data_IF_248665277369
#
_entry.id   IF_248665277369
#
_cell.length_a   1.000
_cell.length_b   1.000
_cell.length_c   1.000
_cell.angle_alpha   90.00
_cell.angle_beta   90.00
_cell.angle_gamma   90.00
#
_symmetry.space_group_name_H-M   'P 1'
#
loop_
_entity.id
_entity.type
_entity.pdbx_description
1 polymer ?
#
# COMPACT_ATOMS: atom_id res chain seq x y z
N UNK A 1 -0.36 22.02 77.30
CA UNK A 1 -1.90 21.29 76.01
C UNK A 1 -0.80 19.89 76.31
N UNK A 2 -0.38 18.47 77.12
CA UNK A 2 -0.41 17.49 76.98
C UNK A 2 -1.22 16.15 77.30
N UNK A 3 -2.31 17.00 77.65
CA UNK A 3 -3.80 16.00 78.48
C UNK A 3 -4.27 15.60 77.58
N UNK A 4 -4.61 16.69 76.24
CA UNK A 4 -6.12 16.30 75.48
C UNK A 4 -5.75 15.24 73.94
N UNK A 5 -3.98 15.10 73.68
CA UNK A 5 -3.86 14.40 72.77
C UNK A 5 -3.66 12.77 73.19
N UNK A 6 -3.68 12.88 74.88
CA UNK A 6 -3.70 11.04 75.21
C UNK A 6 -4.99 10.72 75.64
N UNK A 7 -5.94 11.29 75.90
CA UNK A 7 -7.09 11.21 75.71
C UNK A 7 -7.69 10.78 74.23
N UNK A 8 -7.67 11.57 73.40
CA UNK A 8 -8.04 11.16 71.97
C UNK A 8 -7.40 9.78 70.96
N UNK A 9 -5.86 9.60 71.42
CA UNK A 9 -5.78 7.72 71.09
C UNK A 9 -6.66 7.04 71.93
N UNK A 10 -6.72 7.46 73.18
CA UNK A 10 -7.38 6.14 73.69
C UNK A 10 -9.14 5.92 73.29
N UNK A 11 -9.44 7.14 72.63
CA UNK A 11 -11.37 7.03 72.24
C UNK A 11 -10.62 6.16 70.62
N UNK A 12 -10.13 6.60 69.68
CA UNK A 12 -9.54 6.31 68.70
C UNK A 12 -9.32 4.47 68.27
N UNK A 13 -8.92 4.01 69.93
CA UNK A 13 -8.22 2.15 69.24
C UNK A 13 -9.65 1.54 70.11
N UNK A 14 -11.14 2.67 70.44
CA UNK A 14 -12.07 1.63 70.88
C UNK A 14 -13.24 1.33 69.93
N UNK A 15 -12.51 2.17 68.51
CA UNK A 15 -13.55 1.90 67.37
C UNK A 15 -12.79 1.36 66.26
N UNK A 16 -11.74 0.52 66.45
CA UNK A 16 -10.85 -0.28 65.45
C UNK A 16 -11.16 0.41 64.02
N UNK A 17 -10.44 1.69 63.53
CA UNK A 17 -11.06 2.07 62.73
C UNK A 17 -9.11 2.87 61.88
N UNK A 18 -8.41 1.97 62.48
CA UNK A 18 -6.58 2.52 62.19
C UNK A 18 -5.88 1.42 61.04
N UNK A 19 -6.71 0.41 61.21
CA UNK A 19 -5.72 -1.49 60.38
C UNK A 19 -6.33 -1.10 58.79
N UNK A 20 -7.02 -0.54 57.93
CA UNK A 20 -7.70 -0.19 56.80
C UNK A 20 -6.83 1.33 56.51
N UNK A 21 -6.78 2.29 56.70
CA UNK A 21 -5.64 3.28 56.01
C UNK A 21 -4.11 3.20 55.93
N UNK A 22 -3.65 2.51 56.63
CA UNK A 22 -2.46 1.87 56.54
C UNK A 22 -2.32 0.67 55.51
N UNK A 23 -3.33 -0.17 55.09
CA UNK A 23 -3.27 -1.19 53.89
C UNK A 23 -3.36 -0.48 52.74
N UNK A 24 -4.21 0.41 52.45
CA UNK A 24 -5.15 0.86 51.02
C UNK A 24 -3.51 1.66 50.88
N UNK A 25 -3.01 2.28 51.83
CA UNK A 25 -1.74 3.41 51.23
C UNK A 25 -0.50 3.16 50.90
N UNK A 26 -0.56 1.61 51.74
CA UNK A 26 0.80 0.78 50.83
C UNK A 26 0.93 -0.20 49.68
N UNK A 27 -0.75 -0.62 49.36
CA UNK A 27 -1.11 -1.04 48.60
C UNK A 27 -0.82 -0.51 46.95
N UNK A 28 -1.32 1.23 47.07
CA UNK A 28 -1.14 2.22 46.25
C UNK A 28 0.00 2.47 45.83
N UNK A 29 1.03 2.44 46.74
CA UNK A 29 2.58 2.98 46.56
C UNK A 29 3.46 2.22 46.31
N UNK A 30 3.07 0.55 46.17
CA UNK A 30 3.73 -0.94 45.85
C UNK A 30 3.08 -1.12 43.80
N UNK A 31 1.60 -0.49 44.19
CA UNK A 31 1.29 -0.60 42.69
C UNK A 31 2.21 0.30 41.62
N UNK A 32 2.54 1.43 42.09
CA UNK A 32 2.84 2.70 41.11
C UNK A 32 4.53 2.58 41.19
N UNK A 33 5.18 1.89 42.28
CA UNK A 33 6.65 1.74 42.14
C UNK A 33 6.26 0.53 41.20
N UNK A 34 5.75 -1.30 41.09
CA UNK A 34 5.83 -1.88 40.07
C UNK A 34 5.65 -1.79 38.78
N UNK A 35 4.93 -0.79 38.62
CA UNK A 35 4.72 0.12 37.19
C UNK A 35 6.00 0.97 37.30
N UNK A 36 6.66 1.58 37.70
CA UNK A 36 7.84 2.30 37.35
C UNK A 36 8.94 1.12 37.18
N UNK A 37 8.67 0.18 37.66
CA UNK A 37 9.96 -0.88 37.74
C UNK A 37 10.07 -1.42 36.47
N UNK A 38 8.44 -1.81 36.05
CA UNK A 38 8.23 -2.36 34.54
C UNK A 38 8.59 -1.74 33.58
N UNK A 39 8.28 0.15 33.69
CA UNK A 39 8.83 1.01 32.64
C UNK A 39 10.27 1.23 32.34
N UNK A 40 11.22 1.02 33.70
CA UNK A 40 12.81 0.60 34.03
C UNK A 40 12.81 -0.63 33.11
N UNK A 41 12.98 -1.44 33.32
CA UNK A 41 13.17 -2.53 32.71
C UNK A 41 12.60 -3.01 31.21
N UNK A 42 11.35 -2.22 30.82
CA UNK A 42 11.44 -1.91 29.51
C UNK A 42 12.55 -0.71 28.73
N UNK A 43 12.71 -0.18 29.22
CA UNK A 43 13.65 0.94 28.88
C UNK A 43 14.93 0.50 28.74
N UNK A 44 15.55 -0.56 30.31
CA UNK A 44 16.80 -0.84 30.20
C UNK A 44 16.71 -1.91 29.14
N UNK A 45 16.16 -3.10 28.55
CA UNK A 45 16.18 -4.01 27.45
C UNK A 45 15.85 -3.30 26.16
N UNK A 46 15.20 -2.18 25.99
CA UNK A 46 15.32 -1.34 25.04
C UNK A 46 16.88 -0.80 24.75
N UNK A 47 17.51 -0.35 25.68
CA UNK A 47 18.93 0.00 25.56
C UNK A 47 19.89 -0.98 25.97
N UNK A 48 19.51 -1.85 26.23
CA UNK A 48 20.64 -3.24 25.79
C UNK A 48 20.42 -3.63 24.33
N UNK A 49 19.23 -4.01 23.93
CA UNK A 49 19.10 -4.42 22.47
C UNK A 49 19.58 -3.47 21.81
N UNK A 50 19.77 -1.89 21.89
CA UNK A 50 20.08 -0.90 21.20
C UNK A 50 21.64 -1.47 21.02
N UNK A 51 22.08 -1.70 22.53
CA UNK A 51 23.97 -1.65 22.75
C UNK A 51 24.18 -2.49 21.51
N UNK A 52 23.72 -3.84 22.10
CA UNK A 52 23.93 -5.45 21.77
C UNK A 52 23.91 -4.80 19.67
N UNK A 53 22.86 -4.73 19.06
CA UNK A 53 22.90 -4.05 18.10
C UNK A 53 24.20 -3.06 17.07
N UNK A 54 24.60 -2.46 18.18
CA UNK A 54 26.28 -1.86 17.97
C UNK A 54 27.39 -2.48 18.52
N UNK A 55 27.22 -3.42 18.77
CA UNK A 55 28.53 -4.20 19.28
C UNK A 55 29.45 -4.67 18.36
N UNK A 56 30.94 -4.94 18.82
CA UNK A 56 31.71 -5.32 17.59
C UNK A 56 31.43 -6.74 17.13
N UNK A 57 31.05 -7.28 18.18
CA UNK A 57 30.51 -8.70 17.47
C UNK A 57 29.36 -8.68 16.61
N UNK A 58 28.61 -7.82 16.72
CA UNK A 58 27.20 -7.74 15.50
C UNK A 58 28.06 -7.28 14.39
N UNK A 59 28.87 -6.39 14.20
CA UNK A 59 29.25 -5.63 13.42
C UNK A 59 30.58 -6.75 12.49
N UNK A 60 30.74 -7.12 13.08
CA UNK A 60 31.76 -8.36 12.72
C UNK A 60 31.30 -9.65 11.98
N UNK A 61 29.46 -10.53 12.37
CA UNK A 61 28.85 -11.02 11.68
C UNK A 61 28.23 -10.29 10.99
N UNK A 62 27.78 -8.89 10.71
CA UNK A 62 27.45 -8.48 9.72
C UNK A 62 29.09 -8.31 8.28
N UNK A 63 30.15 -8.10 8.76
CA UNK A 63 30.81 -8.43 7.72
C UNK A 63 30.65 -10.06 7.00
N UNK A 64 30.92 -10.83 8.54
CA UNK A 64 30.87 -12.63 7.49
C UNK A 64 29.87 -12.36 6.66
N UNK A 65 28.66 -11.83 7.04
CA UNK A 65 27.43 -12.24 6.46
C UNK A 65 27.46 -11.74 5.00
N UNK A 66 28.00 -10.11 4.85
CA UNK A 66 28.74 -9.38 3.69
C UNK A 66 29.36 -10.57 2.90
N UNK A 67 30.01 -10.69 3.56
CA UNK A 67 31.68 -12.28 2.70
C UNK A 67 31.09 -12.81 1.89
N UNK A 68 30.00 -13.51 2.84
CA UNK A 68 28.88 -14.32 2.46
C UNK A 68 28.17 -14.78 1.08
N UNK A 69 28.27 -13.10 0.55
CA UNK A 69 27.40 -12.75 -0.51
C UNK A 69 26.14 -12.36 -0.06
N UNK A 70 25.38 -12.35 1.27
CA UNK A 70 24.52 -11.46 1.78
C UNK A 70 24.41 -10.51 1.65
N UNK A 71 23.69 -9.84 0.40
CA UNK A 71 23.59 -8.27 0.63
C UNK A 71 22.40 -7.61 1.59
N UNK A 72 22.97 -6.45 2.21
CA UNK A 72 21.95 -6.12 3.17
C UNK A 72 21.16 -5.22 2.67
N UNK A 73 19.89 -4.77 3.51
CA UNK A 73 18.74 -3.61 3.01
C UNK A 73 20.07 -2.15 3.60
N UNK A 74 20.82 -2.20 4.18
CA UNK A 74 21.67 -0.95 4.68
C UNK A 74 22.66 -0.48 3.63
N UNK A 75 23.26 -0.76 2.24
CA UNK A 75 24.17 -0.60 1.29
C UNK A 75 23.66 0.40 0.35
N UNK A 76 24.09 1.64 -0.06
CA UNK A 76 24.04 2.40 -0.69
C UNK A 76 23.53 2.26 -1.42
N UNK A 77 21.51 2.62 -1.70
CA UNK A 77 21.25 1.86 -2.71
C UNK A 77 21.73 2.67 -4.11
N UNK A 78 21.94 2.51 -5.73
CA UNK A 78 22.57 2.94 -6.57
C UNK A 78 21.41 3.72 -6.92
N UNK A 79 21.65 5.31 -7.33
CA UNK A 79 20.80 6.10 -7.50
C UNK A 79 19.70 5.62 -8.86
N UNK A 80 20.14 4.75 -9.53
CA UNK A 80 19.13 4.49 -10.88
C UNK A 80 19.40 3.04 -11.01
N UNK A 81 18.41 2.70 -11.07
CA UNK A 81 18.45 0.83 -11.38
C UNK A 81 19.34 0.23 -12.69
N UNK A 82 19.95 1.43 -13.51
CA UNK A 82 20.83 0.84 -14.84
C UNK A 82 22.16 0.49 -14.29
N UNK A 83 22.50 1.05 -13.12
CA UNK A 83 23.74 0.88 -12.37
C UNK A 83 23.82 -0.10 -12.05
N UNK A 84 22.67 -1.05 -11.44
CA UNK A 84 23.25 -2.24 -10.87
C UNK A 84 23.36 -3.57 -12.36
N UNK A 85 24.34 -3.90 -12.37
CA UNK A 85 24.92 -5.66 -13.11
C UNK A 85 24.57 -6.60 -11.92
N UNK A 86 24.29 -6.82 -10.97
CA UNK A 86 24.00 -8.09 -10.33
C UNK A 86 22.65 -8.56 -10.34
N UNK A 87 22.32 -9.54 -10.79
CA UNK A 87 20.43 -9.99 -11.05
C UNK A 87 20.30 -10.22 -9.71
N UNK A 88 21.21 -10.90 -8.36
CA UNK A 88 20.47 -10.98 -7.02
C UNK A 88 20.11 -9.83 -6.20
N UNK A 89 21.23 -8.36 -6.43
CA UNK A 89 20.96 -7.62 -5.95
C UNK A 89 19.80 -6.82 -5.95
N UNK A 90 19.42 -6.31 -7.78
CA UNK A 90 18.23 -6.33 -8.62
C UNK A 90 17.09 -6.81 -8.01
N UNK A 91 16.71 -7.96 -7.88
CA UNK A 91 15.64 -8.66 -7.06
C UNK A 91 15.74 -8.30 -5.23
N UNK A 92 16.55 -8.40 -5.11
CA UNK A 92 16.52 -7.93 -3.19
C UNK A 92 15.92 -6.30 -3.20
N UNK A 93 16.78 -5.10 -4.27
CA UNK A 93 15.80 -4.50 -4.00
C UNK A 93 14.18 -3.89 -4.83
N UNK A 94 14.19 -4.77 -5.45
CA UNK A 94 12.51 -5.14 -6.08
C UNK A 94 11.87 -5.07 -5.11
N UNK A 95 12.14 -6.65 -4.01
CA UNK A 95 11.71 -6.86 -2.71
C UNK A 95 11.72 -5.86 -1.94
N UNK A 96 12.10 -4.69 -1.61
CA UNK A 96 12.84 -3.64 -0.65
C UNK A 96 11.52 -2.76 -1.28
N UNK A 97 10.99 -2.20 -2.57
CA UNK A 97 10.29 -1.31 -2.39
C UNK A 97 8.96 -2.18 -2.57
N UNK A 98 8.81 -3.27 -2.96
CA UNK A 98 7.44 -3.70 -2.66
C UNK A 98 6.99 -3.80 -1.11
N UNK A 99 8.16 -3.83 0.26
CA UNK A 99 8.16 -3.47 1.41
C UNK A 99 7.56 -2.53 1.60
N UNK A 100 7.96 -1.29 1.32
CA UNK A 100 7.69 -0.08 1.39
C UNK A 100 6.64 0.41 0.72
N UNK A 101 6.09 -0.16 -0.52
CA UNK A 101 5.04 0.34 -0.71
C UNK A 101 3.85 -0.42 -0.12
N UNK A 102 3.91 -2.04 0.29
CA UNK A 102 2.91 -2.41 1.66
C UNK A 102 2.62 -1.94 2.84
N UNK A 103 3.48 -0.97 3.49
CA UNK A 103 4.07 -0.74 4.48
C UNK A 103 3.45 0.89 4.28
N UNK A 104 2.84 1.34 3.22
CA UNK A 104 2.56 2.86 2.98
C UNK A 104 1.14 2.49 2.58
N UNK A 105 0.94 1.50 1.40
CA UNK A 105 -0.65 1.45 1.49
C UNK A 105 -1.41 0.59 2.17
N UNK A 106 -0.68 0.39 3.79
CA UNK A 106 -2.06 0.12 5.12
C UNK A 106 -1.78 1.06 5.66
N UNK A 107 -0.43 1.98 5.82
CA UNK A 107 -1.01 3.77 6.30
C UNK A 107 -2.17 4.10 5.40
N UNK A 108 -2.79 4.13 4.24
CA UNK A 108 -3.71 4.59 3.95
C UNK A 108 -5.03 4.22 4.18
N UNK A 109 -4.61 3.00 4.86
CA UNK A 109 -5.80 2.31 5.10
C UNK A 109 -6.17 2.59 7.05
N UNK A 110 -5.36 3.70 7.23
CA UNK A 110 -6.00 4.01 8.66
C UNK A 110 -7.16 5.33 8.30
N UNK A 111 -8.31 5.44 9.12
CA UNK A 111 -9.33 6.11 9.11
C UNK A 111 -8.56 7.86 9.62
N UNK A 112 -7.85 8.10 10.59
CA UNK A 112 -7.33 8.74 10.95
C UNK A 112 -6.20 9.86 10.17
N UNK A 113 -5.92 9.85 9.43
CA UNK A 113 -5.23 10.50 8.13
C UNK A 113 -5.68 11.41 7.71
N UNK A 114 -5.75 12.96 7.74
CA UNK A 114 -6.36 13.85 6.91
C UNK A 114 -5.65 13.91 5.20
N UNK A 115 -6.96 14.49 4.54
CA UNK A 115 -7.04 14.54 2.33
C UNK A 115 -5.50 14.76 2.44
N UNK A 116 -4.81 15.65 3.04
CA UNK A 116 -3.50 16.14 2.12
C UNK A 116 -2.72 15.35 2.21
N UNK A 117 -2.54 14.53 3.42
CA UNK A 117 -1.88 13.28 4.22
C UNK A 117 -1.91 12.29 2.85
N UNK A 118 -2.86 12.21 2.62
CA UNK A 118 -3.55 10.63 2.12
C UNK A 118 -3.34 10.80 0.72
N UNK A 119 -2.96 12.33 -0.16
CA UNK A 119 -2.73 12.84 -1.49
C UNK A 119 -1.52 12.60 -1.66
N UNK A 120 -0.36 13.19 -0.46
CA UNK A 120 0.85 13.12 -0.57
C UNK A 120 1.32 11.35 -0.28
N UNK A 121 0.79 10.46 0.53
CA UNK A 121 1.45 9.14 0.73
C UNK A 121 0.72 8.52 -0.96
N UNK A 122 -0.13 8.82 -1.44
CA UNK A 122 -0.50 8.44 -2.50
C UNK A 122 0.88 8.55 -4.04
N UNK A 123 1.06 9.87 -3.89
CA UNK A 123 2.48 10.11 -4.74
C UNK A 123 3.27 9.48 -4.46
N UNK A 124 4.04 9.29 -2.73
CA UNK A 124 4.59 8.55 -2.92
C UNK A 124 4.41 7.34 -2.84
N UNK A 125 3.65 6.70 -2.70
CA UNK A 125 3.23 5.59 -3.67
C UNK A 125 3.33 5.08 -4.90
N UNK A 126 2.76 6.22 -5.82
CA UNK A 126 2.99 5.83 -6.71
C UNK A 126 4.36 6.37 -7.74
N UNK A 127 5.61 7.20 -6.41
CA UNK A 127 6.70 7.33 -6.89
C UNK A 127 7.29 6.03 -6.91
N UNK A 128 7.06 5.26 -6.01
CA UNK A 128 8.01 3.95 -5.30
C UNK A 128 7.46 2.56 -6.72
N UNK A 129 6.23 2.47 -6.88
CA UNK A 129 5.57 2.06 -7.90
C UNK A 129 6.60 2.05 -9.36
N UNK A 130 6.78 3.53 -9.94
CA UNK A 130 7.44 3.42 -11.12
C UNK A 130 8.97 3.03 -10.81
N UNK A 131 9.44 3.43 -9.54
CA UNK A 131 11.19 2.99 -9.49
C UNK A 131 11.13 1.47 -9.09
N UNK A 132 10.18 0.45 -8.68
CA UNK A 132 9.92 -0.48 -9.09
C UNK A 132 9.96 -1.30 -10.32
N UNK A 133 9.09 -0.68 -10.78
CA UNK A 133 8.82 -0.88 -12.15
C UNK A 133 10.21 -0.90 -13.17
N UNK A 134 11.08 0.13 -13.19
CA UNK A 134 12.22 0.26 -13.19
C UNK A 134 13.80 -0.57 -13.09
N UNK A 135 13.15 -1.46 -11.51
CA UNK A 135 13.98 -2.24 -11.33
C UNK A 135 13.45 -3.72 -12.18
N UNK A 136 12.37 -4.11 -12.12
CA UNK A 136 11.93 -5.11 -13.26
C UNK A 136 12.26 -5.05 -14.52
N UNK A 137 11.82 -3.89 -15.27
CA UNK A 137 12.92 -3.62 -16.88
C UNK A 137 14.23 -3.93 -16.73
N UNK A 138 14.97 -3.60 -15.50
CA UNK A 138 16.31 -4.20 -14.81
C UNK A 138 17.07 -5.18 -15.16
N UNK A 139 15.82 -6.18 -14.04
CA UNK A 139 16.03 -7.38 -13.93
C UNK A 139 15.73 -8.47 -15.20
N UNK A 140 14.72 -7.75 -16.35
CA UNK A 140 14.64 -8.49 -17.27
C UNK A 140 15.68 -8.07 -18.70
N UNK A 141 16.22 -7.29 -17.93
CA UNK A 141 17.25 -7.22 -19.08
C UNK A 141 18.48 -7.85 -18.64
N UNK A 142 18.69 -8.02 -17.86
CA UNK A 142 19.78 -8.69 -16.58
C UNK A 142 19.38 -10.57 -17.11
N UNK A 143 18.24 -10.58 -18.02
CA UNK A 143 18.13 -11.76 -18.20
C UNK A 143 17.33 -12.89 -16.78
N UNK A 144 17.11 -12.49 -16.03
CA UNK A 144 15.87 -12.42 -15.17
C UNK A 144 14.20 -12.91 -15.52
N UNK A 145 13.25 -12.87 -14.27
CA UNK A 145 12.49 -13.34 -14.83
C UNK A 145 11.77 -12.32 -14.76
N UNK A 146 10.40 -12.40 -16.20
CA UNK A 146 9.51 -11.28 -16.32
C UNK A 146 8.39 -11.22 -15.31
N UNK A 147 8.44 -10.18 -14.40
CA UNK A 147 7.64 -9.82 -13.11
C UNK A 147 6.64 -8.63 -13.71
N UNK A 148 6.59 -8.16 -14.71
CA UNK A 148 5.59 -7.36 -15.39
C UNK A 148 4.21 -7.86 -15.94
N UNK A 149 4.51 -9.48 -16.67
CA UNK A 149 3.29 -10.09 -16.55
C UNK A 149 2.70 -10.69 -15.58
N UNK A 150 3.09 -10.99 -14.48
CA UNK A 150 2.68 -11.48 -13.24
C UNK A 150 2.42 -9.72 -12.07
N UNK A 151 2.22 -9.03 -12.42
CA UNK A 151 2.29 -7.59 -11.92
C UNK A 151 0.64 -6.96 -12.22
N UNK A 152 0.25 -7.83 -14.00
CA UNK A 152 -0.78 -7.55 -14.95
C UNK A 152 -2.14 -7.66 -13.41
N UNK A 153 -2.17 -8.34 -12.67
CA UNK A 153 -3.16 -9.03 -11.91
C UNK A 153 -3.31 -8.27 -10.73
N UNK A 154 -3.56 -6.98 -10.74
CA UNK A 154 -3.66 -6.20 -9.09
C UNK A 154 -4.73 -6.32 -9.26
N UNK A 155 -5.43 -7.04 -7.70
CA UNK A 155 -6.62 -7.64 -8.18
C UNK A 155 -6.73 -6.51 -6.53
N UNK A 156 -8.19 -5.81 -6.35
CA UNK A 156 -8.21 -5.11 -5.41
C UNK A 156 -8.58 -5.96 -3.97
N UNK A 157 -8.74 -4.78 -2.83
CA UNK A 157 -8.94 -5.97 -1.63
C UNK A 157 -10.35 -6.57 -1.40
N UNK A 158 -11.18 -6.07 -2.36
CA UNK A 158 -12.78 -7.05 -2.76
C UNK A 158 -12.63 -7.94 -3.67
N UNK A 159 -11.08 -8.28 -3.74
CA UNK A 159 -11.06 -9.71 -5.11
C UNK A 159 -12.22 -9.04 -6.64
N UNK A 160 -12.29 -7.87 -6.64
CA UNK A 160 -12.48 -7.75 -8.25
C UNK A 160 -11.08 -7.11 -8.61
N UNK A 161 -11.03 -7.56 -9.97
CA UNK A 161 -10.17 -7.13 -10.83
C UNK A 161 -10.67 -5.32 -11.02
N UNK A 162 -9.70 -4.62 -11.09
CA UNK A 162 -9.87 -3.23 -11.42
C UNK A 162 -10.12 -3.23 -13.08
N UNK A 163 -11.32 -2.50 -12.88
CA UNK A 163 -11.57 -2.57 -14.49
C UNK A 163 -10.39 -1.72 -15.19
N UNK A 164 -9.38 -1.68 -16.18
CA UNK A 164 -8.66 -0.95 -16.97
C UNK A 164 -7.45 -1.60 -16.63
N UNK A 165 -6.95 -2.81 -16.04
CA UNK A 165 -6.10 -3.74 -15.76
C UNK A 165 -5.27 -4.13 -17.21
N UNK A 166 -5.80 -4.11 -18.33
CA UNK A 166 -5.13 -4.76 -19.27
C UNK A 166 -3.91 -4.04 -19.88
N UNK A 167 -3.10 -3.87 -19.23
CA UNK A 167 -1.35 -3.41 -20.51
C UNK A 167 -0.82 -2.44 -19.46
N UNK A 168 0.30 -2.04 -20.13
CA UNK A 168 0.92 -0.64 -19.63
C UNK A 168 0.48 0.27 -19.56
N UNK A 169 -1.08 0.67 -19.55
CA UNK A 169 -1.74 1.72 -18.81
C UNK A 169 -1.21 1.79 -17.59
N UNK A 170 -1.22 0.96 -16.49
CA UNK A 170 -1.39 0.72 -14.81
C UNK A 170 0.07 1.08 -14.85
N UNK A 171 0.99 1.47 -15.39
CA UNK A 171 2.33 1.80 -14.99
C UNK A 171 2.53 2.55 -14.80
N UNK A 172 2.10 4.25 -15.81
CA UNK A 172 1.81 5.23 -15.85
C UNK A 172 0.58 6.18 -15.67
N UNK A 173 -0.62 5.34 -15.05
CA UNK A 173 -1.05 6.08 -14.84
C UNK A 173 -1.32 6.53 -13.02
N UNK A 174 -1.68 7.71 -12.63
CA UNK A 174 -1.53 8.13 -11.09
C UNK A 174 -2.81 7.43 -10.23
N UNK A 175 -2.40 6.04 -10.20
CA UNK A 175 -3.48 5.39 -9.47
C UNK A 175 -3.79 5.64 -8.09
N UNK A 176 -5.03 5.94 -7.56
CA UNK A 176 -5.40 5.84 -6.12
C UNK A 176 -5.76 4.81 -5.67
N UNK A 177 -5.18 4.89 -4.37
CA UNK A 177 -5.20 3.20 -3.64
C UNK A 177 -6.35 3.43 -2.56
N UNK A 178 -6.76 2.20 -2.06
CA UNK A 178 -7.65 2.23 -0.95
C UNK A 178 -8.15 3.32 -0.86
N UNK A 179 -8.25 4.12 0.77
CA UNK A 179 -8.70 4.86 1.07
C UNK A 179 -9.03 6.59 0.03
N UNK A 180 -7.80 6.70 -0.88
CA UNK A 180 -7.08 7.63 -1.58
C UNK A 180 -8.29 7.74 -2.88
N UNK A 181 -8.98 6.63 -3.24
CA UNK A 181 -10.20 6.93 -4.26
C UNK A 181 -11.31 7.58 -3.50
N UNK A 182 -11.76 7.55 -2.42
CA UNK A 182 -12.63 7.96 -1.64
C UNK A 182 -12.86 9.72 -1.50
N UNK A 183 -11.42 10.55 -1.83
CA UNK A 183 -10.88 11.47 -1.74
C UNK A 183 -12.41 12.35 -2.35
N UNK A 184 -13.05 13.72 -2.18
CA UNK A 184 -13.69 14.45 -2.99
C UNK A 184 -12.84 14.83 -4.09
N UNK A 185 -13.54 14.70 -5.45
CA UNK A 185 -12.74 15.11 -7.10
C UNK A 185 -12.39 13.88 -7.18
N UNK A 186 -11.38 12.73 -6.40
CA UNK A 186 -10.62 11.59 -7.62
C UNK A 186 -11.93 10.67 -7.53
N UNK A 187 -13.00 10.38 -6.69
CA UNK A 187 -13.71 9.75 -6.80
C UNK A 187 -15.27 9.93 -7.59
N UNK A 188 -15.44 11.50 -8.15
CA UNK A 188 -15.91 11.53 -9.57
C UNK A 188 -15.18 10.81 -10.88
N UNK A 189 -14.10 10.92 -10.57
CA UNK A 189 -13.15 10.94 -11.96
C UNK A 189 -13.54 9.27 -11.95
N UNK A 190 -13.50 8.39 -10.67
CA UNK A 190 -13.20 7.10 -10.70
C UNK A 190 -14.88 6.59 -11.39
N UNK A 191 -16.09 7.20 -11.15
CA UNK A 191 -17.63 6.49 -11.43
C UNK A 191 -17.31 7.06 -12.46
N UNK A 192 -17.05 7.86 -13.38
CA UNK A 192 -16.85 8.96 -14.54
C UNK A 192 -16.02 7.83 -15.81
N UNK A 193 -15.25 7.23 -15.15
CA UNK A 193 -14.81 6.58 -16.31
C UNK A 193 -15.19 5.18 -16.22
N UNK A 194 -16.21 5.05 -15.09
CA UNK A 194 -16.82 3.20 -14.82
C UNK A 194 -18.13 3.30 -16.16
N UNK A 195 -18.69 4.83 -16.69
CA UNK A 195 -19.19 5.10 -17.86
C UNK A 195 -18.87 5.13 -18.90
N UNK A 196 -17.02 4.62 -19.04
CA UNK A 196 -16.67 4.18 -20.77
C UNK A 196 -17.49 3.29 -21.38
N UNK A 197 -18.49 3.45 -22.52
CA UNK A 197 -19.32 2.81 -22.88
C UNK A 197 -18.26 1.24 -23.41
N UNK A 198 -18.40 0.09 -22.98
CA UNK A 198 -17.75 -1.51 -23.54
C UNK A 198 -17.96 -1.05 -25.04
N UNK A 199 -16.94 -1.16 -25.74
CA UNK A 199 -16.64 -1.25 -27.12
C UNK A 199 -17.84 -2.76 -27.61
N UNK A 200 -18.65 -2.33 -27.92
CA UNK A 200 -19.58 -3.70 -28.53
C UNK A 200 -18.98 -4.30 -28.74
N UNK A 201 -19.54 -5.73 -28.89
CA UNK A 201 -18.59 -7.07 -29.12
C UNK A 201 -18.87 -6.80 -30.31
N UNK A 202 -17.81 -7.94 -30.72
CA UNK A 202 -18.05 -8.03 -32.79
C UNK A 202 -19.28 -9.35 -33.43
N UNK A 203 -19.58 -9.91 -31.54
CA UNK A 203 -20.86 -10.51 -31.82
C UNK A 203 -22.19 -9.42 -32.02
N UNK A 204 -22.03 -8.13 -31.17
CA UNK A 204 -23.22 -7.42 -31.39
C UNK A 204 -23.11 -6.81 -32.40
N UNK A 205 -21.99 -6.13 -32.95
CA UNK A 205 -21.72 -5.79 -34.42
C UNK A 205 -22.46 -6.02 -35.44
N UNK A 206 -22.16 -7.39 -35.04
CA UNK A 206 -22.60 -8.51 -36.38
C UNK A 206 -24.21 -8.35 -35.97
N UNK A 207 -24.76 -7.91 -35.00
CA UNK A 207 -26.72 -8.18 -34.75
C UNK A 207 -27.14 -7.30 -35.47
N UNK A 208 -26.17 -6.04 -35.44
CA UNK A 208 -26.58 -4.82 -35.95
C UNK A 208 -26.43 -4.69 -37.48
N UNK A 209 -25.66 -5.81 -38.15
CA UNK A 209 -25.15 -5.18 -39.22
C UNK A 209 -26.53 -6.29 -40.13
N UNK A 210 -27.54 -5.61 -40.78
CA UNK A 210 -28.09 -5.76 -41.29
C UNK A 210 -28.29 -6.59 -42.91
N UNK A 211 -29.64 -6.67 -43.58
CA UNK A 211 -29.11 -7.52 -45.02
C UNK A 211 -29.06 -5.92 -45.88
N UNK A 212 -29.51 -4.88 -45.42
CA UNK A 212 -29.16 -3.52 -46.38
C UNK A 212 -27.69 -3.58 -45.97
N UNK A 213 -26.84 -3.96 -45.11
CA UNK A 213 -25.83 -3.54 -45.24
C UNK A 213 -24.34 -4.64 -46.12
N UNK A 214 -25.39 -5.71 -46.83
CA UNK A 214 -24.92 -6.45 -47.65
C UNK A 214 -25.66 -6.34 -49.07
N UNK A 215 -26.44 -5.03 -49.03
CA UNK A 215 -26.72 -4.81 -50.71
C UNK A 215 -28.10 -5.56 -50.90
N UNK A 216 -28.39 -6.47 -50.16
CA UNK A 216 -29.94 -7.51 -50.47
C UNK A 216 -30.88 -6.56 -50.86
N UNK A 217 -30.90 -5.25 -50.30
CA UNK A 217 -32.27 -4.33 -50.55
C UNK A 217 -31.78 -3.08 -52.18
N UNK A 218 -30.89 -3.26 -52.37
CA UNK A 218 -30.74 -2.35 -53.27
C UNK A 218 -31.09 -1.97 -54.55
N UNK A 219 -31.52 -3.62 -55.30
CA UNK A 219 -32.43 -3.95 -56.10
C UNK A 219 -33.60 -3.12 -56.30
N UNK A 220 -34.74 -2.51 -54.45
CA UNK A 220 -35.80 -2.33 -54.54
C UNK A 220 -35.14 -0.50 -54.38
N UNK A 221 -34.17 -0.04 -54.46
CA UNK A 221 -34.03 1.11 -54.63
C UNK A 221 -33.93 2.06 -55.67
N UNK A 222 -34.97 2.71 -56.15
CA UNK A 222 -35.39 2.96 -57.00
C UNK A 222 -34.45 4.51 -57.72
N UNK A 223 -33.83 5.05 -56.55
CA UNK A 223 -33.50 6.33 -56.74
C UNK A 223 -31.44 5.35 -57.40
N UNK A 224 -30.97 4.16 -56.92
CA UNK A 224 -29.53 3.85 -57.15
C UNK A 224 -29.70 3.25 -59.06
N UNK A 225 -31.00 2.54 -58.90
CA UNK A 225 -31.34 1.89 -60.00
C UNK A 225 -31.75 3.16 -61.40
N UNK A 226 -32.39 4.25 -61.11
CA UNK A 226 -32.49 5.33 -61.99
C UNK A 226 -30.94 5.62 -62.41
N UNK A 227 -30.02 5.50 -61.37
CA UNK A 227 -28.83 6.19 -61.68
C UNK A 227 -27.78 5.01 -62.32
N UNK A 228 -27.74 4.14 -61.88
CA UNK A 228 -27.37 2.78 -62.93
C UNK A 228 -28.04 2.79 -64.18
N UNK A 229 -29.32 3.06 -64.40
CA UNK A 229 -29.73 3.51 -65.83
C UNK A 229 -28.90 4.21 -66.91
N UNK A 230 -28.87 5.38 -66.09
CA UNK A 230 -28.58 6.69 -66.55
C UNK A 230 -26.70 6.61 -66.75
N UNK A 231 -26.59 5.92 -65.97
CA UNK A 231 -24.45 5.62 -66.39
C UNK A 231 -24.82 4.54 -67.52
N UNK A 232 -25.33 3.16 -67.57
CA UNK A 232 -25.55 2.53 -68.79
C UNK A 232 -25.71 2.97 -70.06
N UNK A 233 -26.91 4.37 -70.37
CA UNK A 233 -27.44 5.34 -71.30
C UNK A 233 -26.01 5.49 -71.70
N UNK A 234 -25.21 6.09 -70.78
CA UNK A 234 -24.10 7.20 -71.11
C UNK A 234 -23.20 6.84 -71.76
N UNK A 235 -22.98 5.54 -71.45
CA UNK A 235 -21.40 4.72 -71.65
C UNK A 235 -21.69 3.72 -73.10
#
# INVERSE_FOLDING_TARGET
>A
MVGVVRWARHLADRHGLTTVAHRHATRKRRSTLQGRDGAAAIVSAIYTRVLASRSMLHRFRQLQAAEAGVFRIGDRRPPRASDCDNLAEAEQWRQHFIHQISRKVAQIQNVGIPDHQLRELNDEINRLMRVKYAWEIRIRELGGPDYTRVASRMIDSEGREVPGNRGYKQVYAHLYFGRAKELPGVRELFEQQMIVPQKSTISELYRRVDAEYYGYRDEEDETLLAYEQQREAEG
#
